data_IF_211934251691
#
_entry.id   IF_211934251691
#
_cell.length_a   1.000
_cell.length_b   1.000
_cell.length_c   1.000
_cell.angle_alpha   90.00
_cell.angle_beta   90.00
_cell.angle_gamma   90.00
#
_symmetry.space_group_name_H-M   'P 1'
#
loop_
_entity.id
_entity.type
_entity.pdbx_description
1 polymer ?
#
# COMPACT_ATOMS: atom_id res chain seq x y z
N UNK A 1 -23.49 -23.29 2.96
CA UNK A 1 -22.41 -22.36 3.05
C UNK A 1 -21.28 -23.02 2.43
N UNK A 2 -20.64 -22.43 1.45
CA UNK A 2 -19.62 -23.46 0.90
C UNK A 2 -18.52 -23.43 2.10
N UNK A 3 -17.29 -24.50 2.16
CA UNK A 3 -16.19 -24.08 2.93
C UNK A 3 -15.29 -24.46 2.37
N UNK A 4 -14.90 -22.91 2.40
CA UNK A 4 -13.78 -22.86 1.46
C UNK A 4 -12.47 -22.53 2.26
N UNK A 5 -12.42 -23.12 3.49
CA UNK A 5 -11.47 -23.16 4.23
C UNK A 5 -10.67 -24.69 3.91
N UNK A 6 -11.80 -25.67 3.71
CA UNK A 6 -11.69 -27.12 3.51
C UNK A 6 -11.29 -27.44 2.17
N UNK A 7 -11.69 -26.45 1.02
CA UNK A 7 -11.28 -26.03 -0.30
C UNK A 7 -9.79 -25.82 -0.75
N UNK A 8 -9.78 -24.35 0.17
CA UNK A 8 -8.12 -24.20 0.19
C UNK A 8 -7.21 -24.85 0.49
N UNK A 9 -7.63 -25.84 1.92
CA UNK A 9 -6.49 -26.56 2.16
C UNK A 9 -6.25 -27.77 1.29
N UNK A 10 -7.27 -28.15 0.55
CA UNK A 10 -6.81 -29.48 -0.56
C UNK A 10 -5.69 -28.55 -1.62
N UNK A 11 -6.11 -27.16 -2.10
CA UNK A 11 -4.86 -26.80 -3.09
C UNK A 11 -3.95 -26.31 -2.30
N UNK A 12 -3.82 -26.01 -1.17
CA UNK A 12 -2.49 -25.62 -0.36
C UNK A 12 -0.83 -25.56 -0.81
N UNK A 13 -0.66 -26.57 -1.44
CA UNK A 13 0.26 -27.37 -1.87
C UNK A 13 0.60 -26.08 -2.77
N UNK A 14 -0.19 -26.07 -3.99
CA UNK A 14 -0.48 -25.18 -5.05
C UNK A 14 -0.23 -23.83 -5.15
N UNK A 15 -1.00 -23.01 -4.10
CA UNK A 15 -0.81 -21.98 -3.57
C UNK A 15 0.66 -21.39 -2.84
N UNK A 16 1.47 -22.46 -2.41
CA UNK A 16 2.88 -22.25 -1.93
C UNK A 16 3.29 -22.18 -2.79
N UNK A 17 3.67 -22.91 -4.02
CA UNK A 17 4.55 -23.63 -5.07
C UNK A 17 4.05 -21.99 -5.98
N UNK A 18 3.23 -21.69 -6.43
CA UNK A 18 2.61 -20.45 -6.79
C UNK A 18 3.22 -19.30 -6.49
N UNK A 19 3.54 -19.34 -4.69
CA UNK A 19 4.16 -18.01 -3.99
C UNK A 19 5.52 -18.39 -4.35
N UNK A 20 5.98 -19.78 -4.23
CA UNK A 20 7.79 -19.72 -4.16
C UNK A 20 8.22 -19.67 -6.03
N UNK A 21 7.37 -20.09 -7.08
CA UNK A 21 7.47 -19.46 -8.53
C UNK A 21 7.92 -18.37 -9.00
N UNK A 22 6.95 -17.25 -8.08
CA UNK A 22 7.46 -16.07 -7.83
C UNK A 22 8.45 -15.51 -7.13
N UNK A 23 8.79 -16.08 -6.28
CA UNK A 23 9.71 -15.46 -5.41
C UNK A 23 11.10 -15.72 -5.64
N UNK A 24 10.92 -16.87 -6.95
CA UNK A 24 12.33 -17.05 -7.29
C UNK A 24 12.45 -16.19 -8.58
N UNK A 25 11.95 -15.10 -8.93
CA UNK A 25 12.07 -14.13 -10.20
C UNK A 25 11.49 -13.16 -10.10
N UNK A 26 11.80 -12.35 -8.72
CA UNK A 26 11.24 -10.95 -8.57
C UNK A 26 11.49 -10.08 -9.45
N UNK A 27 9.85 -9.28 -9.47
CA UNK A 27 10.28 -8.08 -11.09
C UNK A 27 10.09 -6.87 -10.12
N UNK A 28 10.18 -5.48 -10.85
CA UNK A 28 10.10 -4.44 -9.90
C UNK A 28 9.06 -3.70 -10.95
N UNK A 29 8.37 -2.96 -9.79
CA UNK A 29 7.73 -1.89 -10.59
C UNK A 29 6.74 -2.30 -11.24
N UNK A 30 6.84 -1.70 -12.96
CA UNK A 30 6.22 -1.76 -14.05
C UNK A 30 7.00 -3.03 -14.96
N UNK A 31 7.85 -2.95 -14.74
CA UNK A 31 8.45 -4.24 -15.41
C UNK A 31 8.57 -5.72 -15.21
N UNK A 32 7.30 -6.30 -15.27
CA UNK A 32 7.17 -7.31 -14.51
C UNK A 32 6.48 -8.41 -15.76
N UNK A 33 7.70 -8.89 -16.66
CA UNK A 33 7.22 -9.83 -17.72
C UNK A 33 7.01 -11.11 -17.54
N UNK A 34 7.72 -12.13 -16.50
CA UNK A 34 7.38 -13.18 -16.06
C UNK A 34 6.41 -13.38 -15.21
N UNK A 35 6.09 -12.53 -13.99
CA UNK A 35 4.72 -12.27 -13.50
C UNK A 35 3.81 -12.13 -14.22
N UNK A 36 3.80 -11.79 -15.25
CA UNK A 36 2.42 -11.28 -15.73
C UNK A 36 1.97 -12.48 -16.56
N UNK A 37 3.40 -13.10 -17.18
CA UNK A 37 3.12 -14.24 -17.86
C UNK A 37 2.48 -15.17 -17.18
N UNK A 38 3.22 -15.57 -15.74
CA UNK A 38 2.68 -16.83 -15.10
C UNK A 38 1.51 -16.78 -14.14
N UNK A 39 1.21 -15.39 -14.20
CA UNK A 39 0.22 -15.39 -13.82
C UNK A 39 -1.44 -15.18 -14.82
N UNK A 40 -1.29 -15.27 -16.10
CA UNK A 40 -2.15 -14.91 -17.02
C UNK A 40 -2.25 -16.93 -17.69
N UNK A 41 -0.95 -17.42 -17.45
CA UNK A 41 -0.64 -18.94 -17.74
C UNK A 41 -1.77 -19.54 -15.90
N UNK A 42 -1.74 -19.15 -15.14
CA UNK A 42 -2.50 -20.00 -14.41
C UNK A 42 -3.85 -19.48 -14.24
N UNK A 43 -4.51 -18.34 -14.67
CA UNK A 43 -5.76 -18.25 -14.93
C UNK A 43 -6.38 -18.84 -15.49
N UNK A 44 -5.64 -18.99 -16.96
CA UNK A 44 -6.46 -19.64 -17.97
C UNK A 44 -6.11 -21.34 -17.62
N UNK A 45 -5.39 -21.74 -16.93
CA UNK A 45 -5.46 -23.38 -16.47
C UNK A 45 -6.72 -23.69 -15.57
N UNK A 46 -6.94 -22.57 -14.69
CA UNK A 46 -8.66 -22.10 -14.00
C UNK A 46 -9.63 -21.90 -15.02
N UNK A 47 -9.37 -21.73 -16.21
CA UNK A 47 -10.80 -21.46 -16.90
C UNK A 47 -11.10 -20.02 -16.73
N UNK A 48 -10.18 -19.03 -16.65
CA UNK A 48 -10.42 -17.74 -16.41
C UNK A 48 -9.86 -17.16 -17.40
N UNK A 49 -10.60 -16.36 -18.38
CA UNK A 49 -9.48 -15.38 -19.06
C UNK A 49 -9.36 -14.00 -19.12
N UNK A 50 -7.85 -13.96 -18.89
CA UNK A 50 -7.14 -12.94 -18.30
C UNK A 50 -6.94 -11.94 -19.34
N UNK A 51 -6.92 -10.60 -18.94
CA UNK A 51 -7.08 -9.46 -20.24
C UNK A 51 -6.06 -8.45 -19.13
N UNK A 52 -4.91 -7.74 -20.16
CA UNK A 52 -4.28 -6.65 -19.42
C UNK A 52 -4.83 -5.59 -19.42
N UNK A 53 -4.47 -4.69 -18.29
CA UNK A 53 -5.17 -3.07 -17.70
C UNK A 53 -3.95 -2.90 -17.72
N UNK A 54 -3.96 -1.00 -18.28
CA UNK A 54 -2.73 0.03 -17.47
C UNK A 54 -1.61 -1.00 -18.42
N UNK A 55 0.12 -0.38 -17.76
CA UNK A 55 1.19 -0.62 -18.24
C UNK A 55 1.58 -2.22 -18.04
N UNK A 56 1.13 -2.90 -17.01
CA UNK A 56 1.70 -3.89 -16.37
C UNK A 56 0.63 -4.41 -15.21
N UNK A 57 -0.88 -4.29 -15.57
CA UNK A 57 -1.83 -5.24 -14.85
C UNK A 57 -2.69 -6.25 -15.08
N UNK A 58 -2.76 -7.14 -14.59
CA UNK A 58 -4.11 -8.56 -14.75
C UNK A 58 -5.63 -7.85 -14.29
N UNK A 59 -6.23 -8.00 -15.51
CA UNK A 59 -7.93 -8.27 -14.81
C UNK A 59 -8.18 -9.37 -14.95
N UNK A 60 -9.45 -9.94 -14.38
CA UNK A 60 -10.13 -10.46 -14.75
C UNK A 60 -11.40 -10.73 -14.26
N UNK A 61 -12.45 -11.26 -14.59
CA UNK A 61 -13.81 -11.70 -14.11
C UNK A 61 -14.30 -12.98 -14.01
N UNK A 62 -15.42 -13.23 -12.98
CA UNK A 62 -15.86 -14.67 -12.67
C UNK A 62 -17.07 -14.05 -12.19
N UNK A 63 -18.07 -15.42 -12.86
CA UNK A 63 -19.73 -14.70 -11.94
C UNK A 63 -20.42 -14.37 -13.30
N UNK A 64 -21.42 -13.77 -12.44
CA UNK A 64 -22.80 -13.37 -13.65
C UNK A 64 -22.46 -12.02 -13.58
N UNK A 65 -24.22 -11.06 -14.27
CA UNK A 65 -24.39 -9.96 -14.11
C UNK A 65 -24.64 -9.71 -12.66
N UNK A 66 -24.78 -8.90 -12.09
CA UNK A 66 -24.79 -8.24 -10.85
C UNK A 66 -24.31 -7.28 -10.34
N UNK A 67 -24.07 -7.31 -8.98
CA UNK A 67 -23.02 -6.31 -8.07
C UNK A 67 -21.62 -7.13 -8.46
N UNK A 68 -20.39 -6.09 -8.20
CA UNK A 68 -19.24 -6.27 -8.43
C UNK A 68 -18.36 -5.87 -7.36
N UNK A 69 -17.86 -6.87 -6.64
CA UNK A 69 -16.52 -6.96 -5.94
C UNK A 69 -14.88 -7.08 -6.72
N UNK A 70 -14.00 -6.51 -6.32
CA UNK A 70 -12.85 -6.33 -6.91
C UNK A 70 -12.31 -6.47 -5.41
N UNK A 71 -11.14 -7.73 -6.14
CA UNK A 71 -9.91 -8.36 -4.89
C UNK A 71 -8.85 -7.96 -5.68
N UNK A 72 -7.78 -7.39 -4.81
CA UNK A 72 -6.88 -6.81 -5.30
C UNK A 72 -5.68 -7.66 -4.54
N UNK A 73 -4.18 -8.32 -5.53
CA UNK A 73 -3.00 -8.33 -5.04
C UNK A 73 -2.21 -7.56 -5.79
N UNK A 74 -0.96 -7.06 -5.30
CA UNK A 74 -0.12 -6.55 -5.71
C UNK A 74 1.37 -7.56 -6.36
N UNK A 75 1.95 -7.44 -7.27
CA UNK A 75 2.86 -8.30 -7.64
C UNK A 75 4.28 -7.79 -8.16
N UNK A 76 4.55 -6.55 -7.56
CA UNK A 76 6.17 -6.35 -7.67
C UNK A 76 7.18 -6.71 -6.59
N UNK A 77 8.47 -6.38 -6.92
CA UNK A 77 9.16 -6.71 -5.91
C UNK A 77 10.13 -5.45 -5.64
N UNK A 78 10.95 -5.27 -4.43
CA UNK A 78 11.51 -4.40 -4.23
C UNK A 78 13.27 -4.71 -4.58
N UNK A 79 13.90 -3.46 -4.83
CA UNK A 79 15.15 -3.75 -5.40
C UNK A 79 16.46 -3.72 -4.29
N UNK A 80 16.59 -4.44 -3.52
CA UNK A 80 17.35 -5.19 -2.80
C UNK A 80 17.56 -6.61 -2.77
N UNK A 81 18.57 -7.10 -2.64
CA UNK A 81 19.67 -8.30 -2.97
C UNK A 81 18.91 -9.19 -1.69
N UNK A 82 18.35 -10.31 -1.53
CA UNK A 82 17.86 -11.60 -0.39
C UNK A 82 18.72 -12.00 0.59
N UNK A 83 18.14 -12.08 1.48
CA UNK A 83 19.65 -13.15 2.69
C UNK A 83 18.70 -14.06 2.71
N UNK A 84 17.68 -14.74 2.68
CA UNK A 84 16.63 -15.35 3.34
C UNK A 84 17.11 -16.56 3.27
N UNK A 85 18.05 -17.13 2.51
CA UNK A 85 18.99 -18.49 2.37
C UNK A 85 17.90 -19.78 2.29
N UNK A 86 17.00 -19.11 1.53
CA UNK A 86 15.47 -20.60 1.27
C UNK A 86 16.05 -20.85 -0.02
N UNK A 87 15.78 -22.26 -0.09
CA UNK A 87 16.21 -22.88 -1.54
C UNK A 87 15.57 -22.31 -2.66
N UNK A 88 14.51 -21.54 -2.36
CA UNK A 88 13.55 -21.05 -3.61
C UNK A 88 13.85 -19.56 -3.46
N UNK A 89 14.76 -18.96 -2.95
CA UNK A 89 15.15 -17.69 -2.85
C UNK A 89 15.98 -16.95 -4.28
N UNK A 90 15.65 -15.75 -4.38
CA UNK A 90 15.32 -14.87 -5.35
C UNK A 90 17.35 -15.43 -6.16
N UNK A 91 16.67 -15.40 -7.32
CA UNK A 91 18.07 -15.38 -8.50
C UNK A 91 18.41 -14.03 -8.92
N UNK A 92 18.26 -13.00 -8.36
CA UNK A 92 18.71 -11.77 -9.40
C UNK A 92 18.88 -11.01 -8.03
N UNK A 93 18.60 -9.27 -8.13
CA UNK A 93 19.11 -8.14 -7.06
C UNK A 93 18.07 -7.72 -6.68
N UNK A 94 16.39 -8.16 -6.71
CA UNK A 94 15.42 -8.37 -6.31
C UNK A 94 14.98 -8.96 -4.89
N UNK A 95 14.31 -8.58 -4.09
CA UNK A 95 13.30 -9.59 -3.28
C UNK A 95 11.79 -9.01 -2.47
N UNK A 96 10.95 -10.51 -2.80
CA UNK A 96 9.64 -10.10 -2.31
C UNK A 96 9.81 -10.30 -0.75
N UNK A 97 10.75 -8.90 -0.41
CA UNK A 97 10.39 -8.65 1.27
C UNK A 97 9.43 -7.87 1.50
N UNK A 98 8.34 -7.82 0.77
CA UNK A 98 6.93 -7.03 1.13
C UNK A 98 5.70 -8.15 1.23
N UNK A 99 6.37 -9.65 0.62
CA UNK A 99 5.11 -10.61 0.49
C UNK A 99 4.22 -10.19 -0.65
N UNK A 100 4.70 -9.55 -1.67
CA UNK A 100 3.72 -9.39 -2.97
C UNK A 100 3.27 -11.01 -3.49
N UNK A 101 4.30 -11.85 -3.52
CA UNK A 101 4.42 -13.03 -4.18
C UNK A 101 3.66 -13.84 -3.50
N UNK A 102 3.34 -13.60 -1.94
CA UNK A 102 2.07 -13.95 -1.49
C UNK A 102 1.01 -13.91 -1.61
N UNK A 103 0.96 -12.31 -2.00
CA UNK A 103 -0.65 -11.63 -2.35
C UNK A 103 -0.64 -12.16 -3.56
N UNK A 104 -0.40 -12.01 -4.56
CA UNK A 104 -0.73 -12.85 -5.58
C UNK A 104 -0.95 -14.36 -6.02
N UNK A 105 -0.28 -15.41 -4.90
CA UNK A 105 -0.57 -16.80 -5.11
C UNK A 105 -1.75 -16.73 -4.22
N UNK A 106 -2.08 -16.14 -2.92
CA UNK A 106 -3.52 -16.23 -2.11
C UNK A 106 -4.72 -15.56 -3.47
N UNK A 107 -4.74 -14.70 -4.11
CA UNK A 107 -5.37 -14.35 -5.08
C UNK A 107 -5.84 -15.30 -6.32
N UNK A 108 -4.96 -15.77 -6.99
CA UNK A 108 -4.19 -16.81 -7.39
C UNK A 108 -5.47 -17.71 -7.17
N UNK A 109 -5.00 -18.60 -5.41
CA UNK A 109 -5.80 -19.71 -4.86
C UNK A 109 -7.35 -19.21 -4.87
N UNK A 110 -7.49 -17.83 -4.25
CA UNK A 110 -9.19 -17.57 -4.55
C UNK A 110 -9.78 -17.75 -5.80
N UNK A 111 -9.12 -17.21 -6.75
CA UNK A 111 -9.58 -17.64 -7.96
C UNK A 111 -10.04 -18.78 -8.91
N UNK A 112 -9.02 -19.89 -8.48
CA UNK A 112 -9.21 -21.43 -8.51
C UNK A 112 -10.41 -21.27 -7.84
N UNK A 113 -10.77 -21.15 -6.56
CA UNK A 113 -11.73 -21.37 -5.66
C UNK A 113 -13.21 -20.68 -5.99
N UNK A 114 -13.17 -19.68 -6.59
CA UNK A 114 -14.15 -19.13 -7.32
C UNK A 114 -14.46 -19.82 -8.17
N UNK A 115 -13.75 -19.81 -9.67
CA UNK A 115 -14.29 -20.39 -10.42
C UNK A 115 -14.97 -21.89 -10.30
N UNK A 116 -14.34 -22.15 -9.34
CA UNK A 116 -15.30 -23.76 -9.55
C UNK A 116 -16.78 -23.67 -8.39
N UNK A 117 -16.86 -22.40 -8.21
CA UNK A 117 -17.83 -22.59 -7.60
C UNK A 117 -18.48 -21.03 -7.85
N UNK A 118 -18.59 -21.13 -9.39
CA UNK A 118 -18.65 -20.14 -9.99
C UNK A 118 -20.03 -19.76 -10.35
N UNK A 119 -20.87 -20.69 -10.51
CA UNK A 119 -22.52 -20.93 -10.58
C UNK A 119 -23.49 -20.46 -9.22
N UNK A 120 -22.69 -20.35 -7.97
CA UNK A 120 -23.23 -19.73 -6.90
C UNK A 120 -22.98 -18.66 -6.46
N UNK A 121 -22.38 -17.57 -7.05
CA UNK A 121 -21.79 -16.45 -6.92
C UNK A 121 -23.42 -15.51 -7.61
N UNK A 122 -23.59 -14.69 -6.62
CA UNK A 122 -24.53 -13.89 -6.61
C UNK A 122 -23.93 -12.67 -7.51
N UNK A 123 -23.65 -12.37 -7.67
CA UNK A 123 -22.62 -11.29 -9.09
C UNK A 123 -21.27 -11.61 -9.82
N UNK A 124 -20.49 -10.71 -9.96
CA UNK A 124 -19.59 -10.78 -10.77
C UNK A 124 -18.20 -10.64 -9.49
N UNK A 125 -17.03 -11.40 -9.39
CA UNK A 125 -15.92 -11.14 -8.64
C UNK A 125 -14.90 -10.57 -9.55
N UNK A 126 -14.41 -9.69 -9.89
CA UNK A 126 -13.09 -9.17 -10.55
C UNK A 126 -12.15 -8.95 -9.67
N UNK A 127 -11.04 -9.35 -10.44
CA UNK A 127 -9.62 -9.69 -9.53
C UNK A 127 -8.41 -8.64 -10.28
N UNK A 128 -7.55 -8.27 -9.55
CA UNK A 128 -6.92 -7.09 -9.97
C UNK A 128 -5.33 -7.33 -9.25
N UNK A 129 -4.67 -8.10 -10.40
CA UNK A 129 -2.98 -7.85 -10.07
C UNK A 129 -2.05 -6.79 -10.50
N UNK A 130 -2.26 -6.25 -9.26
CA UNK A 130 -1.69 -4.50 -9.69
C UNK A 130 -0.06 -4.93 -9.65
N UNK A 131 0.61 -4.21 -10.36
CA UNK A 131 2.37 -3.68 -10.72
C UNK A 131 2.35 -2.64 -9.82
N UNK A 132 3.86 -2.01 -9.26
CA UNK A 132 4.28 -0.86 -9.07
C UNK A 132 3.58 -0.38 -8.01
N UNK A 133 3.12 -1.20 -6.83
CA UNK A 133 2.85 -1.00 -5.37
C UNK A 133 3.86 -0.10 -4.59
N UNK A 134 4.96 -0.15 -4.81
CA UNK A 134 6.12 0.31 -4.03
C UNK A 134 6.59 1.37 -4.74
N UNK A 135 6.21 1.80 -5.70
CA UNK A 135 6.09 3.02 -6.75
C UNK A 135 4.98 4.38 -6.34
N UNK A 136 4.10 3.53 -5.68
CA UNK A 136 2.48 4.48 -5.48
C UNK A 136 1.94 4.68 -7.00
N UNK A 137 2.42 3.79 -7.68
CA UNK A 137 1.57 4.50 -8.94
C UNK A 137 0.88 3.18 -9.98
N UNK A 138 0.95 2.14 -9.16
CA UNK A 138 0.11 1.25 -10.25
C UNK A 138 -1.13 0.94 -9.86
N UNK A 139 -2.12 1.29 -9.01
CA UNK A 139 -3.18 1.51 -8.58
C UNK A 139 -3.81 2.54 -9.70
N UNK A 140 -3.19 3.72 -9.77
CA UNK A 140 -3.56 4.58 -10.62
C UNK A 140 -3.16 4.38 -11.99
N UNK A 141 -2.55 3.72 -11.84
CA UNK A 141 -2.59 3.19 -13.83
C UNK A 141 -3.69 2.41 -14.02
N UNK A 142 -3.71 1.62 -13.20
CA UNK A 142 -5.01 0.96 -13.71
C UNK A 142 -6.27 1.15 -13.58
N UNK A 143 -6.48 2.54 -12.78
CA UNK A 143 -7.84 2.94 -12.60
C UNK A 143 -7.95 4.19 -14.16
N UNK A 144 -7.09 4.76 -14.55
CA UNK A 144 -7.13 5.50 -15.50
C UNK A 144 -7.10 4.78 -17.32
N UNK A 145 -6.58 3.19 -16.72
CA UNK A 145 -6.89 2.03 -18.07
C UNK A 145 -8.25 1.91 -17.87
N UNK A 146 -9.31 2.37 -16.74
CA UNK A 146 -10.78 1.24 -16.34
C UNK A 146 -10.68 0.41 -15.69
N UNK A 147 -9.71 -0.02 -14.57
CA UNK A 147 -10.38 -1.01 -14.11
C UNK A 147 -11.45 -1.42 -13.27
N UNK A 148 -11.88 0.01 -12.53
CA UNK A 148 -13.16 0.35 -11.73
C UNK A 148 -14.16 0.12 -12.97
N UNK A 149 -14.15 -0.12 -14.17
CA UNK A 149 -15.44 0.03 -15.24
C UNK A 149 -15.32 -1.19 -15.75
N UNK A 150 -16.52 -1.76 -16.20
CA UNK A 150 -16.95 -2.94 -17.66
C UNK A 150 -16.26 -4.01 -17.02
N UNK A 151 -16.64 -4.64 -15.64
CA UNK A 151 -18.36 -4.44 -14.89
C UNK A 151 -17.77 -3.43 -13.77
N UNK A 152 -18.59 -2.38 -13.66
CA UNK A 152 -18.62 -1.08 -13.04
C UNK A 152 -18.54 -2.02 -11.28
N UNK A 153 -17.43 -1.56 -10.37
CA UNK A 153 -17.20 -1.87 -9.41
C UNK A 153 -17.83 -1.75 -8.09
N UNK A 154 -18.26 -1.93 -6.95
CA UNK A 154 -19.14 -1.41 -6.44
C UNK A 154 -18.60 -1.76 -5.33
N UNK A 155 -17.61 -2.44 -4.72
CA UNK A 155 -16.79 -2.36 -3.40
C UNK A 155 -15.49 -2.87 -3.83
N UNK A 156 -14.36 -2.58 -2.76
CA UNK A 156 -12.68 -3.40 -3.41
C UNK A 156 -12.86 -4.26 -2.53
N UNK A 157 -11.79 -5.01 -1.68
CA UNK A 157 -11.23 -5.72 -0.93
C UNK A 157 -9.81 -6.56 -1.61
N UNK A 158 -8.27 -5.78 -0.68
CA UNK A 158 -7.01 -5.92 -0.75
C UNK A 158 -7.12 -6.93 0.58
N UNK A 159 -5.86 -7.38 1.03
CA UNK A 159 -5.23 -8.34 1.33
C UNK A 159 -3.38 -7.82 1.84
N UNK A 160 -3.10 -8.09 2.79
CA UNK A 160 -1.55 -7.77 2.82
C UNK A 160 -1.26 -9.01 3.78
N UNK A 161 -0.15 -9.17 3.77
CA UNK A 161 0.56 -9.95 5.10
C UNK A 161 1.11 -9.55 5.74
N UNK A 162 1.01 -9.84 7.10
CA UNK A 162 1.70 -9.03 8.90
C UNK A 162 2.58 -9.95 9.04
N UNK A 163 3.53 -9.86 9.33
CA UNK A 163 5.05 -10.76 9.65
C UNK A 163 5.75 -9.96 10.74
N UNK A 164 6.32 -10.56 11.91
CA UNK A 164 7.70 -10.00 12.35
C UNK A 164 6.62 -9.33 13.65
N UNK A 165 5.66 -9.54 14.38
CA UNK A 165 5.32 -8.73 15.68
C UNK A 165 4.35 -9.47 16.51
N UNK A 166 4.07 -9.10 17.15
CA UNK A 166 3.14 -9.89 18.20
C UNK A 166 1.88 -10.29 18.04
N UNK A 167 0.96 -9.57 17.14
CA UNK A 167 -0.66 -9.20 16.22
C UNK A 167 -0.23 -10.50 15.30
N UNK A 168 0.77 -10.72 14.73
CA UNK A 168 1.16 -11.55 13.46
C UNK A 168 0.98 -12.91 13.50
N UNK A 169 0.16 -13.46 14.32
CA UNK A 169 0.13 -14.93 14.32
C UNK A 169 -0.58 -15.50 13.25
N UNK A 170 0.26 -16.81 12.94
CA UNK A 170 -0.15 -17.50 11.67
C UNK A 170 -1.22 -17.64 11.46
N UNK A 171 -2.26 -16.94 10.42
CA UNK A 171 -4.01 -17.55 10.40
C UNK A 171 -4.90 -16.56 10.75
N UNK A 172 -4.40 -15.29 11.93
CA UNK A 172 -4.87 -14.66 12.15
C UNK A 172 -5.14 -13.37 11.33
N UNK A 173 -6.32 -12.73 11.47
CA UNK A 173 -6.82 -11.42 10.89
C UNK A 173 -6.27 -10.28 11.57
N UNK A 174 -5.75 -9.53 10.93
CA UNK A 174 -5.84 -7.76 11.93
C UNK A 174 -5.97 -6.45 11.00
N UNK A 175 -6.98 -5.64 11.40
CA UNK A 175 -7.96 -4.88 10.31
C UNK A 175 -8.06 -3.45 11.46
N UNK A 176 -8.07 -2.27 10.63
CA UNK A 176 -8.57 -1.05 11.14
C UNK A 176 -9.81 -1.01 10.85
N UNK A 177 -10.64 -0.16 11.37
CA UNK A 177 -12.14 0.41 10.93
C UNK A 177 -12.12 2.23 10.50
N UNK A 178 -12.29 2.45 9.45
CA UNK A 178 -11.86 3.16 9.42
C UNK A 178 -10.23 3.88 8.80
N UNK A 179 -9.55 4.81 9.49
CA UNK A 179 -8.16 5.32 9.22
C UNK A 179 -7.11 3.75 9.11
N UNK A 180 -6.91 3.33 8.20
CA UNK A 180 -6.14 2.26 8.42
C UNK A 180 -4.50 2.23 8.21
N UNK A 181 -4.24 3.30 6.91
CA UNK A 181 -2.79 3.74 7.06
C UNK A 181 -2.45 5.04 7.06
N UNK A 182 -1.91 5.66 7.45
CA UNK A 182 -1.13 7.49 7.05
C UNK A 182 -1.20 8.06 5.80
N UNK A 183 -1.63 8.78 5.27
CA UNK A 183 -0.65 9.52 3.78
C UNK A 183 0.86 9.72 4.17
N UNK A 184 1.54 9.93 2.76
CA UNK A 184 2.69 10.08 2.69
C UNK A 184 3.28 10.87 1.86
N UNK A 185 3.84 12.26 2.16
CA UNK A 185 4.39 13.30 0.94
C UNK A 185 5.31 13.47 1.23
N UNK A 186 6.04 13.75 0.27
CA UNK A 186 7.35 14.28 0.12
C UNK A 186 7.64 15.87 -0.44
N UNK A 187 8.22 16.56 -0.38
CA UNK A 187 8.12 18.05 -0.29
C UNK A 187 9.58 18.31 -0.21
N UNK A 188 10.13 19.16 -1.47
CA UNK A 188 11.17 19.82 -1.91
C UNK A 188 10.78 21.26 -1.80
N UNK A 189 11.63 21.86 -0.95
CA UNK A 189 11.96 23.74 -0.42
C UNK A 189 13.40 24.36 -0.80
N UNK A 190 13.49 25.13 -2.22
CA UNK A 190 14.42 25.33 -2.72
C UNK A 190 14.66 26.82 -2.27
N UNK A 191 15.68 27.14 -1.30
CA UNK A 191 15.87 28.36 -0.55
C UNK A 191 16.62 29.26 -1.63
N UNK A 192 15.92 30.14 -1.83
CA UNK A 192 17.35 31.38 -2.82
C UNK A 192 17.46 32.79 -2.04
N UNK A 193 18.33 32.67 -1.63
CA UNK A 193 19.22 34.03 -1.40
C UNK A 193 20.28 34.71 -2.08
N UNK A 194 21.43 35.56 -1.71
CA UNK A 194 22.48 36.15 -2.76
C UNK A 194 23.78 35.64 -2.18
N UNK A 195 24.53 35.25 -3.04
CA UNK A 195 25.84 35.50 -2.54
C UNK A 195 26.41 36.32 -2.32
N UNK A 196 27.16 36.51 -1.17
CA UNK A 196 28.31 37.65 -0.79
C UNK A 196 29.61 36.67 -0.19
N UNK A 197 30.83 37.85 -0.01
CA UNK A 197 32.10 37.31 0.49
C UNK A 197 31.62 37.40 2.14
N UNK A 198 32.02 36.29 2.91
CA UNK A 198 31.55 36.07 3.91
C UNK A 198 32.03 37.43 5.15
N UNK A 199 32.98 38.33 4.44
CA UNK A 199 32.98 40.11 5.24
C UNK A 199 32.10 40.90 4.98
N UNK A 200 31.72 40.43 4.11
CA UNK A 200 30.65 41.86 3.48
C UNK A 200 28.82 40.85 3.70
N UNK A 201 28.56 40.75 4.90
CA UNK A 201 27.29 39.76 4.86
C UNK A 201 26.31 41.00 4.37
N UNK A 202 26.24 42.27 4.73
CA UNK A 202 25.33 43.28 4.75
C UNK A 202 25.31 43.31 2.53
N UNK A 203 25.56 42.30 2.10
CA UNK A 203 25.40 42.42 0.48
C UNK A 203 24.74 41.80 0.26
N UNK A 204 24.88 40.70 1.05
CA UNK A 204 24.19 39.26 0.29
C UNK A 204 22.74 38.99 1.31
N UNK A 205 22.66 37.58 1.15
CA UNK A 205 21.02 37.26 1.70
C UNK A 205 21.35 35.56 1.86
N UNK A 206 21.71 35.27 3.12
CA UNK A 206 22.24 33.93 3.18
C UNK A 206 20.84 32.83 3.07
N UNK A 207 20.61 31.34 2.22
CA UNK A 207 19.96 31.26 2.20
C UNK A 207 20.25 29.96 3.41
N UNK A 208 21.33 29.40 4.08
CA UNK A 208 21.35 28.70 5.19
C UNK A 208 20.84 29.16 6.17
N UNK A 209 20.96 30.60 6.73
CA UNK A 209 20.34 30.90 7.85
C UNK A 209 18.51 31.40 7.43
N UNK A 210 17.99 31.56 6.27
CA UNK A 210 16.46 31.21 6.05
C UNK A 210 16.16 29.64 5.88
N UNK A 211 16.84 28.35 5.78
CA UNK A 211 16.89 27.45 5.58
C UNK A 211 16.53 27.24 7.07
N UNK A 212 17.40 27.15 8.06
CA UNK A 212 17.39 27.12 9.57
C UNK A 212 16.12 27.50 10.06
N UNK A 213 16.01 28.90 9.92
CA UNK A 213 14.38 29.13 10.70
C UNK A 213 13.30 28.74 9.92
N UNK A 214 13.31 27.96 8.52
CA UNK A 214 12.10 27.56 8.03
C UNK A 214 12.35 26.12 8.83
N UNK A 215 12.97 25.14 9.25
CA UNK A 215 13.07 24.38 9.86
C UNK A 215 12.50 24.65 11.65
N UNK A 216 12.90 25.48 11.61
CA UNK A 216 12.20 25.77 13.25
C UNK A 216 10.72 26.07 13.29
N UNK A 217 10.48 26.78 11.82
CA UNK A 217 9.17 27.41 12.04
C UNK A 217 8.04 26.46 11.94
N UNK A 218 8.30 25.19 10.79
CA UNK A 218 7.71 24.20 10.54
C UNK A 218 7.58 23.63 12.09
N UNK A 219 7.95 23.28 12.84
CA UNK A 219 7.66 22.78 14.28
C UNK A 219 6.52 23.63 14.93
N UNK A 220 6.06 24.44 14.43
CA UNK A 220 4.87 24.95 14.79
C UNK A 220 3.55 24.43 14.36
N UNK A 221 3.82 23.79 13.26
CA UNK A 221 2.88 23.19 12.93
C UNK A 221 2.04 22.19 13.53
N UNK A 222 2.64 21.28 13.74
CA UNK A 222 2.52 20.10 14.81
C UNK A 222 1.86 20.53 16.38
N UNK A 223 2.95 21.51 16.72
CA UNK A 223 2.84 21.84 17.90
C UNK A 223 1.64 23.11 18.23
N UNK A 224 0.87 23.62 17.54
CA UNK A 224 0.14 24.70 17.82
C UNK A 224 -1.19 24.69 16.65
N UNK A 225 -1.16 23.50 15.69
CA UNK A 225 -2.14 24.05 14.39
C UNK A 225 -3.13 22.51 14.40
N UNK A 226 -1.67 21.59 14.39
CA UNK A 226 -3.02 19.53 14.45
C UNK A 226 -3.52 19.93 15.71
N UNK A 227 -5.05 19.58 15.38
CA UNK A 227 -5.46 18.96 16.59
C UNK A 227 -4.79 18.05 17.65
N UNK A 228 -5.42 18.30 18.93
CA UNK A 228 -4.79 17.24 20.01
C UNK A 228 -5.53 15.72 20.02
N UNK A 229 -6.59 15.17 19.09
CA UNK A 229 -7.34 14.34 18.90
C UNK A 229 -6.74 13.66 17.51
N UNK A 230 -5.63 14.72 16.32
CA UNK A 230 -5.16 13.86 15.66
C UNK A 230 -4.14 13.83 15.11
N UNK A 231 -3.73 13.40 14.04
CA UNK A 231 -2.10 12.49 14.33
C UNK A 231 -1.51 13.13 12.93
N UNK A 232 -0.30 13.68 12.78
CA UNK A 232 0.22 14.22 11.86
C UNK A 232 1.78 14.25 12.41
N UNK A 233 2.36 14.62 11.20
CA UNK A 233 3.69 14.27 10.97
C UNK A 233 4.28 15.18 10.40
N UNK A 234 5.51 16.30 10.67
CA UNK A 234 5.83 17.12 10.05
C UNK A 234 7.58 17.31 10.15
N UNK A 235 8.57 16.36 9.51
CA UNK A 235 10.18 16.23 9.67
C UNK A 235 10.65 16.50 8.27
N UNK A 236 11.36 17.65 8.64
CA UNK A 236 12.84 17.85 7.49
C UNK A 236 13.95 16.81 7.89
N UNK A 237 13.33 15.83 6.71
CA UNK A 237 14.63 14.89 6.48
C UNK A 237 16.11 14.85 6.31
N UNK A 238 15.88 16.26 5.31
CA UNK A 238 17.35 16.65 4.86
C UNK A 238 17.65 17.91 5.00
N UNK A 239 18.75 18.50 4.52
CA UNK A 239 18.69 20.29 4.95
C UNK A 239 20.28 20.15 3.90
N UNK A 240 20.60 21.30 3.17
CA UNK A 240 22.18 20.90 2.34
C UNK A 240 22.12 22.34 2.03
N UNK A 241 23.18 23.06 1.45
CA UNK A 241 23.33 24.39 1.23
C UNK A 241 24.85 25.32 1.31
N UNK A 242 25.29 25.64 0.46
CA UNK A 242 26.50 26.71 0.52
C UNK A 242 27.81 26.02 0.03
N UNK A 243 28.70 26.55 -0.16
CA UNK A 243 29.82 26.20 -1.13
C UNK A 243 31.03 25.84 -0.48
N UNK A 244 31.44 27.30 0.47
CA UNK A 244 32.85 27.41 0.84
C UNK A 244 32.49 28.03 2.06
N UNK A 245 33.26 28.07 3.32
CA UNK A 245 33.20 28.69 4.72
C UNK A 245 33.26 29.82 4.67
N UNK A 246 33.88 30.92 3.87
CA UNK A 246 33.91 31.95 3.61
C UNK A 246 32.99 32.91 2.61
N UNK A 247 32.18 32.62 1.87
CA UNK A 247 30.74 33.14 1.18
C UNK A 247 29.40 32.59 2.48
N UNK A 248 28.46 34.08 1.96
CA UNK A 248 26.82 33.63 1.83
C UNK A 248 26.91 32.69 1.28
N UNK A 249 26.30 31.55 1.28
CA UNK A 249 25.12 30.56 0.76
C UNK A 249 24.22 31.08 0.05
N UNK A 250 24.00 31.39 -1.62
CA UNK A 250 22.98 31.89 -2.23
C UNK A 250 21.53 30.90 -2.48
N UNK A 251 22.32 29.54 -2.10
CA UNK A 251 21.13 28.30 -1.98
C UNK A 251 21.31 28.22 -1.01
N UNK A 252 20.06 27.25 -0.61
CA UNK A 252 19.64 26.18 0.49
C UNK A 252 18.48 25.36 0.07
N UNK A 253 18.62 23.65 0.06
CA UNK A 253 17.37 23.23 -0.03
C UNK A 253 16.81 22.13 1.23
N UNK A 254 15.83 22.05 1.11
CA UNK A 254 15.29 20.83 2.18
C UNK A 254 14.32 19.81 1.82
N UNK A 255 14.32 18.97 2.48
CA UNK A 255 13.45 17.66 1.83
C UNK A 255 12.69 17.67 3.13
N UNK A 256 11.39 17.32 3.16
CA UNK A 256 10.32 17.63 4.19
C UNK A 256 9.81 16.31 3.80
N UNK A 257 9.50 15.37 5.09
CA UNK A 257 8.04 14.00 4.51
C UNK A 257 7.19 15.04 5.61
N UNK A 258 5.57 14.66 4.99
CA UNK A 258 4.42 15.19 5.44
C UNK A 258 3.72 14.14 5.53
N UNK A 259 2.83 13.34 6.93
CA UNK A 259 1.96 12.44 7.02
C UNK A 259 0.97 12.97 7.45
N UNK A 260 -0.79 12.47 7.19
CA UNK A 260 -1.80 12.42 7.96
C UNK A 260 -2.36 11.49 8.26
N UNK A 261 -3.51 11.34 9.03
CA UNK A 261 -4.28 9.88 8.71
C UNK A 261 -5.45 10.38 8.09
N UNK A 262 -6.14 11.51 7.76
CA UNK A 262 -7.35 12.29 6.73
C UNK A 262 -6.69 12.67 5.23
N UNK A 263 -7.61 13.10 4.36
CA UNK A 263 -7.13 13.96 3.64
C UNK A 263 -7.32 15.35 3.91
N UNK A 264 -7.70 15.64 4.46
CA UNK A 264 -8.25 17.02 4.73
C UNK A 264 -7.19 17.92 5.69
N UNK A 265 -6.57 17.06 6.62
CA UNK A 265 -5.20 17.36 7.40
C UNK A 265 -4.12 17.01 6.39
N UNK A 266 -3.80 16.19 5.39
CA UNK A 266 -3.11 15.88 4.19
C UNK A 266 -2.92 17.49 3.32
N UNK A 267 -4.19 17.68 3.46
CA UNK A 267 -3.92 19.25 2.38
C UNK A 267 -3.75 20.30 3.30
N UNK A 268 -4.14 20.32 4.20
CA UNK A 268 -3.97 21.18 5.38
C UNK A 268 -2.27 21.23 5.54
N UNK A 269 -1.71 20.51 6.14
CA UNK A 269 -0.22 20.44 6.31
C UNK A 269 0.63 20.72 4.87
N UNK A 270 0.08 20.21 4.01
CA UNK A 270 0.81 20.50 2.85
C UNK A 270 0.86 22.32 2.11
N UNK A 271 -0.53 22.92 2.47
CA UNK A 271 -0.58 24.44 2.44
C UNK A 271 0.18 25.01 3.30
N UNK A 272 0.29 24.37 4.76
CA UNK A 272 0.67 25.22 6.08
C UNK A 272 2.71 25.10 5.29
N UNK A 273 3.20 24.11 5.14
CA UNK A 273 4.51 23.77 4.78
C UNK A 273 4.91 24.85 3.78
N UNK A 274 4.05 25.22 2.87
CA UNK A 274 4.42 26.00 1.72
C UNK A 274 4.24 27.34 2.22
N UNK A 275 3.68 27.83 2.76
CA UNK A 275 3.03 29.38 3.53
C UNK A 275 4.34 29.50 4.54
N UNK A 276 4.51 28.49 5.20
CA UNK A 276 5.46 28.96 6.41
C UNK A 276 6.72 29.27 5.84
N UNK A 277 7.53 28.17 4.52
CA UNK A 277 8.50 28.69 3.89
C UNK A 277 8.53 29.01 3.36
N UNK A 278 7.21 30.30 2.16
CA UNK A 278 7.68 31.31 1.38
C UNK A 278 7.39 32.48 2.26
N UNK A 279 6.56 32.87 3.73
CA UNK A 279 6.78 33.88 4.22
C UNK A 279 8.28 34.28 5.21
N UNK A 280 8.58 32.87 5.76
CA UNK A 280 10.13 33.09 6.54
C UNK A 280 11.15 33.73 5.52
N UNK A 281 11.20 32.92 4.34
CA UNK A 281 12.23 33.45 2.92
C UNK A 281 12.08 34.74 2.81
N UNK A 282 10.75 35.05 2.90
CA UNK A 282 10.83 37.15 2.50
C UNK A 282 11.06 37.89 3.82
N UNK A 283 10.50 37.16 5.05
CA UNK A 283 10.67 37.83 5.99
C UNK A 283 12.27 38.32 6.08
N UNK A 284 13.68 37.24 5.61
CA UNK A 284 14.96 37.84 5.88
C UNK A 284 15.00 37.98 4.09
N UNK A 285 14.68 38.33 3.47
CA UNK A 285 14.82 39.22 1.88
C UNK A 285 14.74 37.88 1.03
N UNK A 286 14.63 36.84 1.50
CA UNK A 286 15.03 35.90 0.28
C UNK A 286 13.64 34.88 -0.22
N UNK A 287 13.40 34.38 -1.21
CA UNK A 287 12.44 33.17 -1.87
C UNK A 287 12.70 32.41 -1.46
N UNK A 288 11.38 31.32 -1.24
CA UNK A 288 11.20 29.96 -1.02
C UNK A 288 10.70 29.62 -2.17
N UNK A 289 10.99 28.49 -2.95
CA UNK A 289 10.11 27.53 -3.63
C UNK A 289 10.00 26.22 -3.59
N UNK A 290 8.61 25.93 -3.26
CA UNK A 290 8.01 24.74 -2.45
C UNK A 290 7.42 23.35 -3.88
N UNK A 291 7.65 22.67 -3.74
CA UNK A 291 7.44 21.63 -4.83
C UNK A 291 6.97 20.31 -3.82
N UNK A 292 5.52 19.95 -4.13
CA UNK A 292 5.15 18.75 -4.03
C UNK A 292 5.61 17.76 -4.48
N UNK A 293 7.01 16.34 -4.39
CA UNK A 293 8.06 15.96 -5.58
C UNK A 293 6.38 14.72 -5.68
N UNK A 294 6.19 14.11 -4.44
CA UNK A 294 5.31 12.96 -4.73
C UNK A 294 4.72 12.70 -3.18
N UNK A 295 3.95 11.72 -3.71
CA UNK A 295 2.47 11.68 -2.38
C UNK A 295 1.52 10.78 -2.51
N UNK A 296 0.83 9.70 -1.71
CA UNK A 296 0.10 9.09 -1.80
C UNK A 296 -1.50 9.65 -0.27
N UNK A 297 -2.89 9.60 -1.04
CA UNK A 297 -3.71 9.68 0.45
C UNK A 297 -3.37 8.84 1.57
N UNK A 298 -3.70 9.01 2.59
CA UNK A 298 -4.44 7.55 3.75
C UNK A 298 -5.11 7.18 3.34
N UNK A 299 -4.66 5.54 3.80
CA UNK A 299 -5.82 4.72 3.53
C UNK A 299 -7.05 4.84 4.56
N UNK A 300 -8.32 4.87 3.94
CA UNK A 300 -9.35 4.97 4.77
C UNK A 300 -10.52 3.37 4.74
N UNK A 301 -10.67 2.23 5.37
CA UNK A 301 -11.46 1.14 5.66
C UNK A 301 -12.62 1.94 5.23
N UNK A 302 -13.49 1.49 4.33
CA UNK A 302 -15.22 1.54 4.63
C UNK A 302 -15.47 1.35 5.85
N UNK A 303 -16.32 1.89 6.22
CA UNK A 303 -16.82 1.78 7.81
C UNK A 303 -17.98 0.21 7.48
N UNK A 304 -18.61 0.62 6.80
CA UNK A 304 -19.55 -1.01 7.13
C UNK A 304 -19.49 -1.71 6.09
N UNK A 305 -18.43 -1.42 5.29
CA UNK A 305 -17.74 -2.31 4.65
C UNK A 305 -16.83 -3.67 5.10
N UNK A 306 -16.38 -2.96 6.53
CA UNK A 306 -14.96 -2.97 6.81
C UNK A 306 -15.86 -4.06 7.92
N UNK A 307 -17.04 -3.98 9.25
CA UNK A 307 -17.91 -4.88 9.60
C UNK A 307 -18.33 -6.26 9.21
N UNK A 308 -19.10 -5.80 7.29
CA UNK A 308 -19.24 -7.05 6.92
C UNK A 308 -18.09 -7.70 6.47
N UNK A 309 -16.89 -7.22 5.99
CA UNK A 309 -15.84 -8.32 5.99
C UNK A 309 -15.21 -8.71 6.64
N UNK A 310 -15.57 -8.41 8.07
CA UNK A 310 -14.52 -8.67 9.21
C UNK A 310 -15.55 -10.28 9.31
N UNK A 311 -16.56 -9.68 9.41
CA UNK A 311 -18.02 -10.78 9.85
C UNK A 311 -17.63 -11.70 9.19
N UNK A 312 -17.60 -11.65 8.04
CA UNK A 312 -17.36 -13.06 7.04
C UNK A 312 -15.91 -13.51 7.29
N UNK A 313 -14.65 -12.78 7.62
CA UNK A 313 -13.56 -13.23 8.13
C UNK A 313 -14.07 -14.61 9.23
N UNK A 314 -15.04 -13.90 10.13
CA UNK A 314 -15.27 -14.62 11.55
C UNK A 314 -15.78 -16.20 11.61
N UNK A 315 -16.77 -16.07 10.54
CA UNK A 315 -17.19 -17.28 10.11
C UNK A 315 -16.13 -18.33 9.46
N UNK A 316 -14.66 -17.74 9.06
CA UNK A 316 -13.83 -19.09 8.52
C UNK A 316 -12.86 -19.25 9.62
N UNK A 317 -12.40 -18.07 10.72
CA UNK A 317 -11.52 -18.68 11.53
C UNK A 317 -11.71 -18.09 12.49
N UNK A 318 -12.62 -18.06 13.22
CA UNK A 318 -13.72 -17.72 14.50
C UNK A 318 -13.00 -16.60 15.07
N UNK A 319 -13.78 -15.79 15.88
CA UNK A 319 -13.66 -14.49 16.42
C UNK A 319 -12.54 -14.27 17.45
N UNK A 320 -11.42 -15.07 18.08
CA UNK A 320 -10.43 -15.08 18.68
C UNK A 320 -9.05 -14.93 18.04
N UNK A 321 -9.16 -15.17 16.48
CA UNK A 321 -8.12 -14.95 15.51
C UNK A 321 -8.05 -13.65 14.30
N UNK A 322 -9.17 -13.03 15.51
CA UNK A 322 -9.13 -11.38 14.95
C UNK A 322 -8.62 -10.25 15.83
N UNK A 323 -7.72 -9.52 15.02
CA UNK A 323 -7.28 -8.64 15.61
C UNK A 323 -7.83 -7.35 15.13
N UNK A 324 -8.57 -6.41 16.32
CA UNK A 324 -8.54 -5.00 15.69
C UNK A 324 -7.20 -4.27 16.32
N UNK A 325 -6.90 -3.70 15.37
CA UNK A 325 -5.46 -2.95 15.51
C UNK A 325 -5.90 -1.28 15.15
N UNK A 326 -5.26 -0.26 15.92
CA UNK A 326 -5.37 1.72 15.49
C UNK A 326 -4.60 1.53 14.32
N UNK A 327 -4.93 2.64 13.19
CA UNK A 327 -3.70 3.14 12.36
C UNK A 327 -2.18 2.71 12.45
N UNK A 328 -1.89 2.41 11.36
CA UNK A 328 -0.58 1.97 11.05
C UNK A 328 0.29 2.88 10.72
N UNK A 329 1.51 3.42 10.94
CA UNK A 329 2.22 4.09 9.81
C UNK A 329 2.92 3.28 8.81
N UNK A 330 2.64 3.60 7.24
CA UNK A 330 2.70 3.08 6.64
C UNK A 330 1.88 3.49 5.48
N UNK A 331 2.02 3.59 3.94
CA UNK A 331 1.75 4.17 3.10
C UNK A 331 1.28 2.92 2.01
N UNK A 332 0.07 3.15 1.03
CA UNK A 332 -0.55 2.10 0.51
C UNK A 332 -1.24 2.56 -1.16
N UNK A 333 -1.24 2.55 -2.18
CA UNK A 333 -1.91 3.07 -3.45
C UNK A 333 -2.90 2.27 -3.38
N UNK A 334 -3.53 0.91 -2.90
CA UNK A 334 -4.60 0.83 -3.28
C UNK A 334 -5.68 1.58 -2.07
N UNK A 335 -5.00 2.54 -1.83
CA UNK A 335 -5.40 4.35 -1.34
C UNK A 335 -6.33 4.99 -2.56
N UNK A 336 -5.84 5.06 -3.54
CA UNK A 336 -6.99 5.04 -4.86
C UNK A 336 -7.77 4.87 -5.18
N UNK A 337 -7.76 3.25 -5.01
CA UNK A 337 -8.91 2.40 -5.42
C UNK A 337 -10.25 2.88 -4.43
N UNK A 338 -9.78 2.81 -2.75
CA UNK A 338 -10.34 2.55 -1.72
C UNK A 338 -11.38 4.47 -1.78
N UNK A 339 -10.58 5.32 -2.11
CA UNK A 339 -11.05 6.59 -2.64
C UNK A 339 -11.93 6.98 -3.35
N UNK A 340 -12.41 5.70 -4.76
CA UNK A 340 -12.79 5.30 -5.50
C UNK A 340 -14.65 5.08 -5.36
N UNK A 341 -14.39 3.42 -4.70
CA UNK A 341 -15.19 2.82 -4.22
C UNK A 341 -14.87 2.40 -2.39
N UNK A 342 -16.50 1.88 -2.11
CA UNK A 342 -16.18 1.28 -0.87
C UNK A 342 -15.06 0.62 -0.76
N UNK A 343 -13.89 0.78 0.11
CA UNK A 343 -12.72 -0.17 0.07
C UNK A 343 -12.39 -0.90 0.92
N UNK A 344 -11.78 -1.83 1.44
CA UNK A 344 -11.28 -2.28 2.98
C UNK A 344 -9.76 -3.30 2.60
N UNK A 345 -9.13 -2.81 3.37
CA UNK A 345 -7.92 -3.56 3.61
C UNK A 345 -7.67 -3.79 4.69
N UNK A 346 -7.65 -5.85 4.29
CA UNK A 346 -6.64 -6.57 5.70
C UNK A 346 -5.63 -6.66 5.90
N UNK A 347 -5.23 -7.31 7.25
CA UNK A 347 -3.71 -8.04 6.95
C UNK A 347 -4.07 -9.01 7.47
N UNK A 348 -3.18 -10.29 6.69
CA UNK A 348 -3.04 -11.83 7.24
C UNK A 348 -1.57 -11.71 8.05
N UNK A 349 -2.16 -12.47 9.29
CA UNK A 349 -0.41 -12.96 9.88
C UNK A 349 -0.28 -13.99 9.28
N UNK A 350 1.33 -14.19 8.82
CA UNK A 350 2.20 -15.05 8.52
C UNK A 350 3.10 -15.27 9.25
N UNK A 351 2.98 -14.97 10.26
CA UNK A 351 4.39 -15.13 11.19
C UNK A 351 4.23 -14.01 12.40
N UNK A 352 4.72 -14.62 13.93
CA UNK A 352 4.56 -14.02 14.72
C UNK A 352 6.22 -13.67 15.36
N UNK A 353 6.47 -13.31 16.46
CA UNK A 353 7.68 -13.12 17.16
C UNK A 353 7.61 -14.57 17.95
N UNK A 354 6.65 -14.88 18.63
CA UNK A 354 6.30 -16.00 19.67
C UNK A 354 6.08 -17.33 18.68
N UNK A 355 6.43 -17.25 17.79
CA UNK A 355 6.20 -17.88 16.38
C UNK A 355 8.26 -18.20 15.67
N UNK A 356 8.82 -17.36 16.06
CA UNK A 356 9.87 -17.68 15.65
C UNK A 356 10.41 -16.41 14.47
N UNK A 357 9.10 -15.45 13.57
CA UNK A 357 8.93 -14.67 13.01
C UNK A 357 9.64 -13.72 13.34
N UNK A 358 11.16 -12.66 13.81
CA UNK A 358 11.76 -11.66 14.02
C UNK A 358 11.49 -10.62 12.71
N UNK A 359 11.81 -10.92 11.60
CA UNK A 359 11.67 -9.47 10.57
C UNK A 359 10.34 -9.16 10.69
N UNK A 360 10.38 -8.44 10.02
CA UNK A 360 8.79 -7.52 9.49
C UNK A 360 9.46 -6.88 7.72
N UNK A 361 8.29 -7.04 7.59
CA UNK A 361 8.67 -6.70 5.46
C UNK A 361 9.75 -5.39 5.28
N UNK A 362 10.05 -5.42 4.35
CA UNK A 362 11.16 -4.52 3.33
C UNK A 362 11.96 -5.18 3.98
N UNK A 363 12.40 -5.96 4.68
CA UNK A 363 14.29 -6.65 5.36
C UNK A 363 14.38 -7.86 4.68
N UNK A 364 15.58 -7.97 3.67
CA UNK A 364 16.18 -8.61 3.21
C UNK A 364 16.02 -10.16 3.32
N UNK A 365 16.01 -10.31 4.59
CA UNK A 365 16.29 -11.39 5.47
C UNK A 365 14.35 -12.12 5.67
N UNK A 366 13.74 -11.02 5.40
CA UNK A 366 12.31 -11.79 6.23
C UNK A 366 11.08 -13.19 5.14
N UNK A 367 11.07 -13.60 6.22
CA UNK A 367 10.65 -15.32 5.59
C UNK A 367 9.15 -15.15 6.01
N UNK A 368 8.13 -15.76 5.62
CA UNK A 368 6.96 -16.08 6.26
C UNK A 368 6.59 -17.57 6.15
N UNK A 369 5.51 -17.83 7.06
CA UNK A 369 5.10 -18.78 7.11
C UNK A 369 3.69 -19.40 6.31
N UNK A 370 4.54 -20.56 5.07
CA UNK A 370 3.40 -20.56 3.84
C UNK A 370 2.22 -20.98 4.29
N UNK A 371 1.68 -22.09 5.22
CA UNK A 371 0.91 -22.40 5.79
C UNK A 371 -0.06 -21.49 6.09
N UNK A 372 0.25 -20.20 6.28
CA UNK A 372 -1.22 -19.26 6.43
C UNK A 372 -1.79 -18.88 4.82
N UNK A 373 -0.83 -19.30 3.76
CA UNK A 373 -1.64 -18.96 2.68
C UNK A 373 -2.51 -18.83 2.01
N UNK A 374 -3.42 -20.28 2.74
CA UNK A 374 -4.40 -21.27 2.12
C UNK A 374 -6.09 -20.61 2.99
N UNK A 375 -4.89 -19.93 4.22
CA UNK A 375 -6.43 -19.05 4.76
C UNK A 375 -6.66 -17.69 3.96
N UNK A 376 -5.80 -17.10 3.77
CA UNK A 376 -5.78 -15.71 3.00
C UNK A 376 -6.60 -16.33 1.36
N UNK A 377 -6.58 -17.20 0.81
CA UNK A 377 -7.25 -17.80 -0.38
C UNK A 377 -8.89 -17.97 0.24
N UNK A 378 -8.86 -18.93 1.19
CA UNK A 378 -10.49 -18.89 1.74
C UNK A 378 -11.18 -17.61 1.64
N UNK A 379 -10.31 -16.85 2.68
CA UNK A 379 -10.64 -15.76 3.16
C UNK A 379 -11.26 -14.33 1.73
N UNK A 380 -10.44 -14.52 1.19
CA UNK A 380 -11.01 -13.60 -0.35
C UNK A 380 -12.24 -14.03 -0.94
N UNK A 381 -12.31 -15.43 -1.08
CA UNK A 381 -13.52 -16.44 -1.30
C UNK A 381 -14.31 -16.39 -0.87
N UNK A 382 -14.42 -16.49 0.85
CA UNK A 382 -15.81 -16.25 1.02
C UNK A 382 -16.45 -15.06 1.39
N UNK A 383 -15.01 -13.81 1.72
CA UNK A 383 -15.73 -12.42 1.78
C UNK A 383 -16.59 -12.14 0.66
N UNK A 384 -16.46 -12.15 -0.88
CA UNK A 384 -16.35 -11.57 -2.06
C UNK A 384 -17.99 -13.19 -2.38
N UNK A 385 -18.20 -13.99 -1.94
CA UNK A 385 -19.07 -14.67 -2.31
C UNK A 385 -20.08 -14.63 -1.46
N UNK A 386 -19.90 -14.35 0.17
CA UNK A 386 -21.28 -13.51 1.00
C UNK A 386 -21.38 -12.05 0.54
N UNK A 387 -20.30 -11.47 0.15
CA UNK A 387 -20.70 -10.00 -0.25
C UNK A 387 -22.02 -9.92 -1.58
N UNK A 388 -21.71 -10.85 -2.21
CA UNK A 388 -22.66 -10.88 -3.56
C UNK A 388 -23.88 -11.49 -3.54
N UNK A 389 -24.25 -12.50 -2.56
CA UNK A 389 -25.25 -13.25 -1.97
C UNK A 389 -26.07 -12.26 -0.88
N UNK A 390 -25.36 -11.52 -0.20
CA UNK A 390 -26.29 -10.41 0.47
C UNK A 390 -26.98 -9.91 -0.51
N UNK A 391 -26.02 -9.12 -1.57
CA UNK A 391 -26.83 -8.31 -2.70
C UNK A 391 -27.74 -8.65 -3.30
N UNK A 392 -27.31 -9.70 -3.80
CA UNK A 392 -28.64 -10.33 -4.70
C UNK A 392 -30.13 -9.92 -4.01
N UNK A 393 -29.96 -10.92 -2.40
CA UNK A 393 -31.18 -10.89 -1.86
C UNK A 393 -32.29 -9.61 -1.46
N UNK A 394 -31.02 -8.57 -1.86
CA UNK A 394 -31.45 -6.94 -1.55
C UNK A 394 -32.39 -6.44 -2.64
N UNK A 395 -31.66 -7.05 -4.30
CA UNK A 395 -32.00 -6.84 -5.03
C UNK A 395 -34.00 -7.43 -5.73
N UNK A 396 -33.94 -8.21 -4.57
CA UNK A 396 -35.25 -9.39 -5.12
C UNK A 396 -36.45 -8.54 -4.29
#
# INVERSE_FOLDING_TARGET
>A
MIDYIGLAKEINNEIIQNRRRIHQFPETGFELDRTLEFVEEKLKEYGIEPRRVGRSGITATIGKEGKTILLRADMDALPMKEETGLEFASGNEFCHSCGHDAHTAMLLGAARLLKEQEESLGGTVKLMFQPAEELLAGALDMIEAGILENPKVDAALAMHIYVGNELSRTGTISYARGPALFSGDAIKIHVKGKNAHGSTPDKGIDAISIAAHIVIALQQIIAREVPTDDQAVVIVGKISGGDTVNTLAGSADLEVSVRATTEKMREYLKKRVKEISENVAVTFGGKAEVEFWYGMGPLFNHLDLTDEIVGYCKEVIGEENLNKIPIAVGTEDFTSVAGKVPGVMINLGVGSIDEGYSLSIHNPGMVLNEEALHVGAALYAQASTRYLMEREKQEE
#
